data_IF_854517602044
#
_entry.id   IF_854517602044
#
_cell.length_a   1.000
_cell.length_b   1.000
_cell.length_c   1.000
_cell.angle_alpha   90.00
_cell.angle_beta   90.00
_cell.angle_gamma   90.00
#
_symmetry.space_group_name_H-M   'P 1'
#
loop_
_entity.id
_entity.type
_entity.pdbx_description
1 polymer ?
#
# COMPACT_ATOMS: atom_id res chain seq x y z
N UNK A 1 21.94 -31.19 -0.69
CA UNK A 1 20.87 -30.77 -1.97
C UNK A 1 20.22 -32.29 -2.05
N UNK A 2 19.30 -32.25 -1.55
CA UNK A 2 18.30 -32.76 -1.69
C UNK A 2 17.09 -32.88 -2.99
N UNK A 3 17.45 -33.74 -3.92
CA UNK A 3 17.55 -33.85 -4.92
C UNK A 3 15.24 -34.87 -4.58
N UNK A 4 14.74 -33.88 -4.77
CA UNK A 4 13.02 -34.15 -4.29
C UNK A 4 12.82 -35.02 -5.65
N UNK A 5 12.09 -36.31 -5.46
CA UNK A 5 10.97 -36.63 -6.11
C UNK A 5 10.38 -36.38 -7.21
N UNK A 6 10.22 -35.91 -8.52
CA UNK A 6 9.19 -35.38 -9.49
C UNK A 6 7.73 -35.37 -8.70
N UNK A 7 7.31 -36.60 -7.95
CA UNK A 7 5.78 -36.38 -7.29
C UNK A 7 5.55 -35.25 -6.29
N UNK A 8 7.32 -35.23 -5.30
CA UNK A 8 7.31 -34.48 -4.18
C UNK A 8 7.16 -33.17 -4.89
N UNK A 9 8.09 -33.06 -5.64
CA UNK A 9 8.22 -31.53 -6.31
C UNK A 9 6.55 -31.08 -6.94
N UNK A 10 6.17 -31.71 -7.59
CA UNK A 10 4.44 -31.60 -8.26
C UNK A 10 3.72 -30.92 -6.44
N UNK A 11 3.80 -32.20 -5.48
CA UNK A 11 2.56 -31.62 -4.38
C UNK A 11 3.30 -30.42 -3.97
N UNK A 12 4.42 -30.08 -3.74
CA UNK A 12 5.39 -29.25 -3.18
C UNK A 12 4.93 -27.50 -4.26
N UNK A 13 4.95 -27.75 -5.10
CA UNK A 13 4.42 -26.70 -6.20
C UNK A 13 2.88 -26.22 -5.78
N UNK A 14 2.19 -27.20 -5.69
CA UNK A 14 0.88 -27.44 -5.68
C UNK A 14 0.61 -26.60 -4.18
N UNK A 15 1.26 -26.42 -2.76
CA UNK A 15 1.13 -26.20 -2.02
C UNK A 15 2.00 -24.49 -2.00
N UNK A 16 2.82 -24.54 -2.39
CA UNK A 16 3.37 -23.13 -2.62
C UNK A 16 2.17 -21.99 -3.82
N UNK A 17 1.49 -22.90 -4.40
CA UNK A 17 0.33 -21.86 -5.65
C UNK A 17 -0.80 -21.79 -4.07
N UNK A 18 -1.10 -22.82 -3.56
CA UNK A 18 -2.16 -22.22 -2.37
C UNK A 18 -1.66 -21.68 -1.43
N UNK A 19 -0.72 -21.67 -0.77
CA UNK A 19 0.06 -20.45 0.19
C UNK A 19 0.15 -18.96 -0.54
N UNK A 20 0.46 -19.28 -1.80
CA UNK A 20 0.47 -17.87 -2.58
C UNK A 20 -1.14 -17.20 -2.62
N UNK A 21 -1.84 -17.80 -3.09
CA UNK A 21 -3.37 -17.61 -3.26
C UNK A 21 -3.77 -17.31 -1.89
N UNK A 22 -3.93 -17.56 -0.88
CA UNK A 22 -3.73 -17.01 0.70
C UNK A 22 -3.44 -15.99 0.92
N UNK A 23 -1.93 -16.10 0.77
CA UNK A 23 -1.26 -14.70 0.93
C UNK A 23 -1.65 -13.36 -0.08
N UNK A 24 -2.14 -13.90 -1.15
CA UNK A 24 -2.83 -12.24 -1.87
C UNK A 24 -3.85 -11.98 -1.34
N UNK A 25 -4.74 -12.91 -0.60
CA UNK A 25 -5.70 -12.77 -0.04
C UNK A 25 -5.91 -11.81 0.94
N UNK A 26 -5.09 -11.85 1.75
CA UNK A 26 -4.58 -11.17 2.94
C UNK A 26 -4.24 -9.77 2.51
N UNK A 27 -3.44 -9.85 1.79
CA UNK A 27 -2.72 -8.80 1.17
C UNK A 27 -4.27 -7.74 0.06
N UNK A 28 -4.99 -8.46 -0.11
CA UNK A 28 -6.35 -7.39 -0.37
C UNK A 28 -6.90 -7.47 0.85
N UNK A 29 -7.25 -8.38 1.78
CA UNK A 29 -7.75 -7.01 2.91
C UNK A 29 -7.47 -6.32 3.88
N UNK A 30 -5.15 -6.47 3.82
CA UNK A 30 -4.91 -5.21 4.16
C UNK A 30 -4.37 -3.86 3.42
N UNK A 31 -5.12 -4.20 2.21
CA UNK A 31 -5.51 -2.96 1.12
C UNK A 31 -6.92 -2.84 1.76
N UNK A 32 -7.82 -3.24 1.80
CA UNK A 32 -9.02 -2.62 1.91
C UNK A 32 -8.89 -1.59 3.42
N UNK A 33 -8.06 -2.33 4.56
CA UNK A 33 -7.46 -1.64 5.74
C UNK A 33 -6.95 -0.31 5.40
N UNK A 34 -5.96 -0.47 4.60
CA UNK A 34 -5.21 0.96 4.27
C UNK A 34 -5.92 2.63 3.65
N UNK A 35 -6.86 1.61 2.95
CA UNK A 35 -8.59 2.59 2.20
C UNK A 35 -8.83 3.45 3.95
N UNK A 36 -9.69 2.17 4.43
CA UNK A 36 -10.11 3.05 5.42
C UNK A 36 -9.25 4.06 6.53
N UNK A 37 -7.83 3.49 6.76
CA UNK A 37 -6.78 4.70 7.46
C UNK A 37 -6.62 5.93 6.87
N UNK A 38 -6.28 5.83 5.55
CA UNK A 38 -6.44 6.90 4.65
C UNK A 38 -7.40 8.05 4.52
N UNK A 39 -8.52 7.77 4.61
CA UNK A 39 -10.18 8.06 5.17
C UNK A 39 -10.11 8.57 6.46
N UNK A 40 -9.47 7.91 7.76
CA UNK A 40 -9.71 8.18 8.78
C UNK A 40 -8.85 9.18 9.14
N UNK A 41 -7.76 9.30 7.79
CA UNK A 41 -6.31 10.24 8.82
C UNK A 41 -5.12 9.87 9.28
N UNK A 42 -5.53 8.66 9.65
CA UNK A 42 -4.78 7.86 11.17
C UNK A 42 -3.39 7.54 10.20
N UNK A 43 -2.40 8.47 10.20
CA UNK A 43 -1.09 8.08 10.23
C UNK A 43 -0.12 7.12 10.94
N UNK A 44 -0.54 6.92 11.50
CA UNK A 44 0.43 5.87 12.87
C UNK A 44 -0.40 4.54 12.14
N UNK A 45 -1.68 4.31 12.43
CA UNK A 45 -2.24 3.24 11.74
C UNK A 45 -1.61 2.71 10.45
N UNK A 46 -1.75 4.10 9.58
CA UNK A 46 -1.50 3.52 8.27
C UNK A 46 0.42 3.01 8.00
N UNK A 47 1.33 3.97 8.35
CA UNK A 47 2.65 3.49 8.79
C UNK A 47 2.76 1.87 9.19
N UNK A 48 2.30 1.55 10.29
CA UNK A 48 1.95 0.23 10.90
C UNK A 48 1.61 -0.46 9.62
N UNK A 49 0.74 -0.41 9.21
CA UNK A 49 -0.07 -1.09 8.44
C UNK A 49 0.93 -1.37 6.54
N UNK A 50 1.28 -0.58 6.39
CA UNK A 50 2.44 -0.15 5.59
C UNK A 50 3.51 -1.12 6.14
N UNK A 51 3.99 -1.06 7.27
CA UNK A 51 4.92 -1.89 7.26
C UNK A 51 4.71 -3.87 7.54
N UNK A 52 3.24 -3.87 7.85
CA UNK A 52 3.02 -5.43 8.13
C UNK A 52 3.00 -5.57 6.35
N UNK A 53 2.05 -5.09 5.71
CA UNK A 53 2.28 -5.55 4.31
C UNK A 53 3.37 -5.40 3.53
N UNK A 54 4.65 -4.81 4.10
CA UNK A 54 5.98 -4.70 3.73
C UNK A 54 6.22 -6.64 3.30
N UNK A 55 5.93 -6.86 4.55
CA UNK A 55 6.43 -8.84 5.07
C UNK A 55 6.00 -9.20 4.43
N UNK A 56 4.49 -9.01 4.22
CA UNK A 56 3.77 -9.81 2.93
C UNK A 56 4.24 -10.17 1.61
N UNK A 57 4.68 -8.61 1.65
CA UNK A 57 5.30 -8.91 -0.11
C UNK A 57 6.42 -9.50 -0.18
N UNK A 58 7.54 -9.60 0.85
CA UNK A 58 8.43 -10.19 0.80
C UNK A 58 8.18 -11.68 0.97
N UNK A 59 7.36 -11.98 1.47
CA UNK A 59 7.11 -13.50 1.69
C UNK A 59 6.63 -13.90 0.34
N UNK A 60 5.65 -13.11 -0.34
CA UNK A 60 5.26 -13.54 -1.48
C UNK A 60 6.27 -13.26 -2.48
N UNK A 61 7.14 -12.59 -2.66
CA UNK A 61 8.09 -13.05 -3.52
C UNK A 61 9.17 -14.07 -3.50
N UNK A 62 9.53 -14.40 -1.99
CA UNK A 62 10.14 -15.81 -1.87
C UNK A 62 9.26 -17.17 -2.48
N UNK A 63 7.76 -16.94 -2.45
CA UNK A 63 7.07 -17.79 -2.56
C UNK A 63 7.30 -17.73 -4.35
N UNK A 64 6.89 -16.91 -4.84
CA UNK A 64 7.30 -16.88 -6.43
C UNK A 64 8.75 -16.90 -6.67
N UNK A 65 9.62 -17.07 -6.11
CA UNK A 65 10.99 -17.28 -6.46
C UNK A 65 11.04 -19.29 -6.75
N UNK A 66 10.53 -19.58 -5.41
CA UNK A 66 10.40 -20.89 -5.24
C UNK A 66 9.61 -21.48 -6.11
N UNK A 67 8.44 -21.28 -6.74
CA UNK A 67 7.56 -21.67 -7.82
C UNK A 67 8.35 -21.51 -9.01
N UNK A 68 9.17 -20.74 -9.42
CA UNK A 68 9.94 -20.67 -10.68
C UNK A 68 11.19 -21.21 -10.79
N UNK A 69 11.70 -21.78 -9.76
CA UNK A 69 12.75 -22.91 -9.46
C UNK A 69 12.57 -24.20 -9.77
N UNK A 70 11.09 -24.59 -8.85
CA UNK A 70 10.78 -25.68 -9.24
C UNK A 70 9.58 -25.66 -11.02
N UNK A 71 8.85 -24.91 -11.46
CA UNK A 71 8.50 -25.25 -12.66
C UNK A 71 9.69 -25.30 -13.59
N UNK A 72 11.05 -24.10 -13.80
CA UNK A 72 12.07 -24.54 -14.57
C UNK A 72 12.97 -26.25 -14.50
N UNK A 73 13.14 -26.52 -13.12
CA UNK A 73 13.23 -28.33 -13.32
C UNK A 73 12.68 -29.60 -14.73
N UNK A 74 11.08 -28.57 -14.83
CA UNK A 74 10.98 -29.39 -15.52
C UNK A 74 10.23 -30.67 -15.27
N UNK A 75 10.28 -31.21 -14.69
CA UNK A 75 10.16 -32.73 -14.41
C UNK A 75 9.33 -33.01 -13.77
N UNK A 76 8.08 -32.73 -13.93
CA UNK A 76 6.44 -32.99 -12.22
C UNK A 76 5.78 -33.99 -12.83
N UNK A 77 6.00 -35.04 -11.27
CA UNK A 77 5.36 -35.98 -11.89
C UNK A 77 3.71 -35.67 -10.92
N UNK A 78 2.64 -35.53 -11.80
CA UNK A 78 1.67 -34.93 -11.16
C UNK A 78 0.91 -36.60 -10.33
N UNK A 79 0.16 -36.58 -9.33
CA UNK A 79 -0.30 -37.69 -9.03
C UNK A 79 -1.96 -37.97 -9.78
N UNK A 80 -2.62 -37.02 -10.42
CA UNK A 80 -3.57 -36.99 -10.95
C UNK A 80 -3.59 -35.95 -12.17
N UNK A 81 -4.19 -36.36 -12.98
CA UNK A 81 -4.96 -35.01 -14.16
C UNK A 81 -5.60 -33.73 -13.25
N UNK A 82 -6.47 -34.55 -12.35
CA UNK A 82 -6.93 -33.32 -11.91
C UNK A 82 -6.06 -32.61 -10.63
N UNK A 83 -5.48 -33.00 -9.85
CA UNK A 83 -4.49 -32.64 -9.31
C UNK A 83 -3.46 -31.85 -10.09
N UNK A 84 -3.49 -31.83 -11.43
CA UNK A 84 -2.77 -30.82 -12.27
C UNK A 84 -3.47 -29.75 -12.53
N UNK A 85 -4.52 -29.74 -12.95
CA UNK A 85 -5.73 -29.40 -13.51
C UNK A 85 -6.35 -27.87 -12.16
N UNK A 86 -6.05 -28.41 -11.02
CA UNK A 86 -6.27 -27.80 -10.23
C UNK A 86 -5.22 -26.67 -9.62
N UNK A 87 -4.37 -27.51 -9.24
CA UNK A 87 -2.93 -26.20 -9.36
C UNK A 87 -2.87 -25.38 -10.83
N UNK A 88 -3.29 -25.80 -11.69
CA UNK A 88 -2.98 -24.89 -12.63
C UNK A 88 -4.22 -23.36 -12.20
N UNK A 89 -5.41 -24.09 -12.36
CA UNK A 89 -6.85 -23.35 -11.50
C UNK A 89 -6.48 -21.90 -10.63
N UNK A 90 -5.78 -22.61 -9.63
CA UNK A 90 -5.48 -21.76 -8.40
C UNK A 90 -4.12 -20.93 -8.93
N UNK A 91 -3.24 -21.13 -9.90
CA UNK A 91 -2.55 -20.21 -10.23
C UNK A 91 -2.75 -19.25 -11.06
N UNK A 92 -4.41 -19.33 -12.07
CA UNK A 92 -4.48 -18.46 -12.76
C UNK A 92 -5.19 -17.87 -12.16
N UNK A 93 -6.23 -17.77 -10.52
CA UNK A 93 -7.25 -17.27 -9.79
C UNK A 93 -5.94 -16.22 -9.21
N UNK A 94 -4.68 -16.69 -8.27
CA UNK A 94 -3.35 -16.23 -8.39
C UNK A 94 -2.61 -15.09 -9.03
N UNK A 95 -3.17 -15.09 -10.19
CA UNK A 95 -2.78 -13.96 -11.48
C UNK A 95 -3.75 -12.72 -11.85
N UNK A 96 -5.01 -13.28 -11.23
CA UNK A 96 -6.19 -12.40 -10.96
C UNK A 96 -6.36 -11.82 -9.97
N UNK A 97 -5.98 -12.29 -8.60
CA UNK A 97 -5.99 -11.69 -7.21
C UNK A 97 -4.70 -10.80 -7.08
N UNK A 98 -3.04 -11.00 -8.21
CA UNK A 98 -2.62 -10.59 -8.42
C UNK A 98 -2.46 -8.25 -9.37
N UNK A 99 -3.34 -8.94 -10.11
CA UNK A 99 -3.95 -7.89 -10.20
C UNK A 99 -4.49 -7.32 -9.74
N UNK A 100 -5.83 -7.46 -8.76
CA UNK A 100 -6.71 -6.71 -7.71
C UNK A 100 -5.86 -6.12 -6.94
N UNK A 101 -4.70 -6.93 -6.25
CA UNK A 101 -3.89 -6.19 -5.30
C UNK A 101 -3.07 -5.10 -5.88
N UNK A 102 -2.47 -4.54 -7.12
CA UNK A 102 -2.17 -3.76 -7.92
C UNK A 102 -3.30 -2.80 -7.92
N UNK A 103 -4.06 -3.07 -8.19
CA UNK A 103 -5.28 -1.82 -8.82
C UNK A 103 -5.65 -1.52 -7.08
N UNK A 104 -5.77 -1.82 -6.38
CA UNK A 104 -6.14 -1.47 -4.52
C UNK A 104 -4.78 -0.63 -4.45
N UNK A 105 -3.74 -1.34 -4.70
CA UNK A 105 -2.38 0.06 -4.11
C UNK A 105 -2.27 1.05 -4.78
N UNK A 106 -2.95 0.88 -6.09
CA UNK A 106 -2.92 2.26 -7.10
C UNK A 106 -3.81 3.46 -6.53
N UNK A 107 -4.82 2.98 -6.10
CA UNK A 107 -6.00 3.34 -5.54
C UNK A 107 -6.01 4.21 -4.20
N UNK A 108 -5.19 3.22 -3.65
CA UNK A 108 -4.65 3.72 -2.07
C UNK A 108 -3.22 5.06 -1.98
N UNK A 109 -2.83 4.33 -3.01
CA UNK A 109 -1.83 5.80 -3.48
C UNK A 109 -2.45 7.12 -3.99
N UNK A 110 -3.03 6.91 -4.72
CA UNK A 110 -4.11 8.08 -5.29
C UNK A 110 -4.77 8.60 -4.18
N UNK A 111 -5.40 8.02 -3.67
CA UNK A 111 -5.92 8.65 -2.14
C UNK A 111 -5.27 9.72 -1.11
N UNK A 112 -4.34 8.74 -0.92
CA UNK A 112 -3.25 9.44 0.03
C UNK A 112 -2.77 10.63 -0.37
N UNK A 113 -2.03 10.29 -1.84
CA UNK A 113 -1.73 11.87 -2.40
C UNK A 113 -2.28 12.77 -2.24
N UNK A 114 -3.89 12.72 -2.73
CA UNK A 114 -4.99 14.01 -2.65
C UNK A 114 -4.97 14.44 -1.37
N UNK A 115 -5.28 13.36 -0.77
CA UNK A 115 -5.09 13.95 0.89
C UNK A 115 -4.13 14.66 1.46
N UNK A 116 -2.90 13.95 1.61
CA UNK A 116 -1.49 15.01 1.70
C UNK A 116 -1.32 16.27 1.12
N UNK A 117 -1.68 16.56 -0.40
CA UNK A 117 -1.99 17.67 -1.02
C UNK A 117 -3.19 19.06 -0.26
N UNK A 118 -4.10 18.33 0.16
CA UNK A 118 -5.19 18.98 0.56
C UNK A 118 -4.85 19.11 1.60
N UNK A 119 -3.92 18.76 2.68
CA UNK A 119 -3.75 19.12 3.81
C UNK A 119 -2.53 20.07 3.93
N UNK A 120 -1.87 19.84 2.90
CA UNK A 120 -0.40 20.96 2.96
C UNK A 120 -1.02 22.00 2.43
N UNK A 121 -2.38 22.26 1.31
CA UNK A 121 -3.08 23.57 0.59
C UNK A 121 -3.50 24.16 2.00
N UNK A 122 -4.24 23.36 3.06
CA UNK A 122 -4.98 24.14 4.25
C UNK A 122 -3.94 24.63 4.96
N UNK A 123 -2.67 24.13 5.20
CA UNK A 123 -1.80 24.46 6.07
C UNK A 123 -1.27 25.95 5.72
N UNK A 124 -0.87 26.30 4.28
CA UNK A 124 -0.84 27.36 3.72
C UNK A 124 -1.82 28.14 3.48
N UNK A 125 -2.79 28.37 3.47
CA UNK A 125 -4.12 29.44 3.40
C UNK A 125 -3.83 29.82 4.92
N UNK A 126 -4.15 28.61 6.27
CA UNK A 126 -4.05 29.44 7.61
C UNK A 126 -2.62 30.02 7.52
N UNK A 127 -1.26 29.87 7.38
CA UNK A 127 0.04 30.59 7.25
C UNK A 127 -0.55 32.09 7.04
N UNK A 128 -0.97 31.82 5.62
CA UNK A 128 -0.78 33.46 4.81
C UNK A 128 -2.15 34.24 5.79
N UNK A 129 -2.92 33.90 5.92
CA UNK A 129 -4.07 34.55 6.72
C UNK A 129 -3.33 35.11 8.08
N UNK A 130 -2.88 34.06 8.68
CA UNK A 130 -1.76 34.65 9.83
C UNK A 130 -0.97 35.77 9.47
N UNK A 131 -0.33 35.76 8.15
CA UNK A 131 0.60 36.91 8.16
C UNK A 131 0.04 37.96 7.79
N UNK A 132 -1.15 37.87 7.00
CA UNK A 132 -2.27 39.26 6.75
C UNK A 132 -2.91 40.09 7.83
N UNK A 133 -2.90 39.30 9.18
CA UNK A 133 -3.72 39.59 10.16
C UNK A 133 -2.59 40.37 10.91
N UNK A 134 -1.64 39.83 10.54
CA UNK A 134 -0.50 41.21 11.66
C UNK A 134 -0.02 42.20 11.05
N UNK A 135 -0.14 42.15 9.84
CA UNK A 135 0.51 43.34 8.98
C UNK A 135 -0.66 44.12 9.24
N UNK A 136 -2.07 44.19 9.58
CA UNK A 136 -2.92 44.87 9.47
C UNK A 136 -2.75 45.39 10.79
N UNK A 137 -2.48 44.72 12.64
CA UNK A 137 -1.79 45.73 13.66
C UNK A 137 -1.20 46.48 13.67
N UNK A 138 -0.45 46.56 12.50
CA UNK A 138 1.20 47.57 12.58
C UNK A 138 0.62 49.01 11.60
N UNK A 139 -0.14 49.51 11.38
CA UNK A 139 -0.65 50.23 10.45
C UNK A 139 -1.24 51.35 11.15
N UNK A 140 -2.00 50.38 12.22
CA UNK A 140 -2.84 51.46 13.34
C UNK A 140 -2.36 52.36 14.28
N UNK A 141 -1.12 51.84 14.75
CA UNK A 141 -0.23 52.31 16.07
C UNK A 141 0.22 53.63 15.19
N UNK A 142 1.12 53.47 14.30
CA UNK A 142 1.55 54.58 13.29
C UNK A 142 0.70 55.79 13.22
N UNK A 143 -0.52 55.79 13.29
CA UNK A 143 -1.29 56.96 12.71
C UNK A 143 -2.02 57.38 13.67
N UNK A 144 -2.14 56.84 15.31
CA UNK A 144 -2.01 57.30 16.17
C UNK A 144 -1.56 58.37 17.18
N UNK A 145 -0.38 58.58 16.73
CA UNK A 145 0.75 59.09 17.54
C UNK A 145 0.74 60.70 16.19
N UNK A 146 0.18 60.43 15.70
CA UNK A 146 0.51 61.86 14.58
C UNK A 146 -0.70 62.95 14.97
N UNK A 147 -1.78 62.80 15.43
CA UNK A 147 -3.11 63.11 15.93
C UNK A 147 -3.05 64.27 17.21
N UNK A 148 -1.60 64.05 17.68
CA UNK A 148 -1.47 64.46 19.06
C UNK A 148 -0.41 65.76 19.36
N UNK A 149 -0.48 66.42 18.47
CA UNK A 149 0.94 67.58 17.87
C UNK A 149 0.56 68.34 17.54
N UNK A 150 -0.51 68.82 17.07
CA UNK A 150 -1.16 70.27 16.62
C UNK A 150 -2.13 71.11 17.14
N UNK A 151 -1.87 70.95 18.59
CA UNK A 151 -2.73 71.61 19.25
C UNK A 151 -1.46 72.79 20.58
N UNK A 152 -0.72 73.90 19.99
CA UNK A 152 -0.08 74.63 20.51
C UNK A 152 0.00 76.23 19.44
#
# INVERSE_FOLDING_TARGET
MTSHSPAEAALRLSQLVDDKFRLLGVLIEKGKQQQQQITAGDATALLQLLAEKQTLIEELQRLQDEIAALQSRGDLAWASPEARARCQSVAGQCNALGQLVLELEATCERHATTQRDAMAKQIHDFSNFNSRSSDSYSLDDETRLAEFDESS
#
